data_IF_126272475628
#
_entry.id   IF_126272475628
#
_cell.length_a   1.000
_cell.length_b   1.000
_cell.length_c   1.000
_cell.angle_alpha   90.00
_cell.angle_beta   90.00
_cell.angle_gamma   90.00
#
_symmetry.space_group_name_H-M   'P 1'
#
loop_
_entity.id
_entity.type
_entity.pdbx_description
1 polymer ?
#
# COMPACT_ATOMS: atom_id res chain seq x y z
N UNK A 1 -8.42 -8.51 -9.17
CA UNK A 1 -6.92 -9.43 -9.36
C UNK A 1 -5.63 -9.13 -9.39
N UNK A 2 -5.74 -7.88 -10.28
CA UNK A 2 -3.59 -7.39 -10.00
C UNK A 2 -3.41 -7.54 -8.98
N UNK A 3 -3.93 -6.82 -7.66
CA UNK A 3 -3.26 -7.21 -6.58
C UNK A 3 -2.80 -8.71 -6.13
N UNK A 4 -3.61 -9.50 -6.48
CA UNK A 4 -3.48 -11.19 -6.16
C UNK A 4 -2.45 -11.03 -7.01
N UNK A 5 -2.03 -11.34 -7.91
CA UNK A 5 -0.81 -11.73 -8.61
C UNK A 5 0.28 -11.20 -8.23
N UNK A 6 0.05 -9.77 -7.75
CA UNK A 6 1.19 -9.20 -7.26
C UNK A 6 1.46 -10.00 -5.93
N UNK A 7 1.01 -9.95 -4.72
CA UNK A 7 1.46 -10.68 -3.98
C UNK A 7 0.77 -11.93 -3.46
N UNK A 8 0.61 -12.62 -4.01
CA UNK A 8 -0.20 -13.90 -4.06
C UNK A 8 -0.01 -14.65 -2.82
N UNK A 9 1.09 -14.73 -2.27
CA UNK A 9 1.56 -15.12 -0.90
C UNK A 9 1.03 -15.14 0.15
N UNK A 10 0.68 -13.62 0.56
CA UNK A 10 0.44 -12.42 1.30
C UNK A 10 -1.50 -13.18 1.01
N UNK A 11 -1.95 -12.93 -0.17
CA UNK A 11 -3.12 -13.25 -0.50
C UNK A 11 -3.54 -14.91 -0.26
N UNK A 12 -3.20 -15.96 -0.14
CA UNK A 12 -2.96 -16.68 0.07
C UNK A 12 -2.98 -17.11 1.63
N UNK A 13 -1.93 -16.31 2.39
CA UNK A 13 -2.09 -16.70 3.98
C UNK A 13 -3.25 -15.61 4.68
N UNK A 14 -3.84 -14.89 4.04
CA UNK A 14 -4.61 -13.82 4.82
C UNK A 14 -6.17 -15.18 4.08
N UNK A 15 -6.06 -15.53 3.50
CA UNK A 15 -7.19 -16.55 3.03
C UNK A 15 -7.44 -17.01 3.59
N UNK A 16 -6.03 -18.38 4.31
CA UNK A 16 -5.70 -18.95 4.97
C UNK A 16 -6.08 -19.01 6.90
N UNK A 17 -5.63 -17.64 7.35
CA UNK A 17 -5.92 -16.97 8.32
C UNK A 17 -7.76 -16.67 8.26
N UNK A 18 -8.38 -16.15 7.55
CA UNK A 18 -9.77 -16.09 7.84
C UNK A 18 -10.29 -17.24 8.02
N UNK A 19 -9.95 -18.19 6.91
CA UNK A 19 -10.51 -19.66 7.10
C UNK A 19 -10.20 -20.46 8.59
N UNK A 20 -9.13 -20.28 8.96
CA UNK A 20 -8.88 -20.49 10.33
C UNK A 20 -9.54 -20.17 11.94
N UNK A 21 -9.70 -18.65 11.71
CA UNK A 21 -10.30 -17.73 12.39
C UNK A 21 -11.97 -18.22 12.58
N UNK A 22 -12.40 -18.45 11.28
CA UNK A 22 -14.03 -18.28 10.86
C UNK A 22 -14.45 -19.81 11.48
N UNK A 23 -13.55 -20.79 11.54
CA UNK A 23 -13.67 -22.31 11.61
C UNK A 23 -13.92 -22.04 13.62
N UNK A 24 -12.77 -21.65 13.66
CA UNK A 24 -12.43 -21.65 15.58
C UNK A 24 -13.81 -20.55 16.05
N UNK A 25 -14.02 -19.45 15.55
CA UNK A 25 -15.30 -18.92 15.71
C UNK A 25 -16.60 -19.29 15.75
N UNK A 26 -17.29 -21.06 14.68
CA UNK A 26 -17.93 -21.73 14.26
C UNK A 26 -18.27 -22.51 15.13
N UNK A 27 -17.32 -23.02 15.78
CA UNK A 27 -17.23 -23.88 16.93
C UNK A 27 -17.69 -23.68 18.24
N UNK A 28 -18.65 -24.91 18.70
CA UNK A 28 -19.35 -24.39 19.84
C UNK A 28 -20.57 -22.97 19.89
N UNK A 29 -20.50 -22.55 18.61
CA UNK A 29 -21.57 -21.38 18.52
C UNK A 29 -22.88 -21.54 17.98
N UNK A 30 -24.02 -21.37 18.99
CA UNK A 30 -24.97 -21.32 18.57
C UNK A 30 -25.88 -20.67 18.08
N UNK A 31 -25.08 -19.66 17.45
CA UNK A 31 -25.81 -18.37 16.70
C UNK A 31 -25.01 -18.13 15.59
N UNK A 32 -25.26 -19.27 14.65
CA UNK A 32 -24.68 -20.02 13.67
C UNK A 32 -24.78 -18.70 12.25
N UNK A 33 -26.00 -17.84 12.35
CA UNK A 33 -26.22 -16.96 10.85
C UNK A 33 -25.45 -15.46 11.45
N UNK A 34 -25.18 -15.23 12.71
CA UNK A 34 -24.59 -14.14 13.08
C UNK A 34 -23.02 -14.34 13.28
N UNK A 35 -22.56 -15.21 13.39
CA UNK A 35 -21.21 -15.92 13.08
C UNK A 35 -20.92 -16.04 11.56
N UNK A 36 -21.64 -15.94 10.29
CA UNK A 36 -21.79 -16.03 9.65
C UNK A 36 -21.37 -14.82 8.87
N UNK A 37 -22.20 -14.15 9.45
CA UNK A 37 -22.25 -11.94 8.78
C UNK A 37 -21.13 -11.64 9.65
N UNK A 38 -20.88 -11.78 10.73
CA UNK A 38 -19.20 -11.39 11.50
C UNK A 38 -18.33 -12.06 10.59
N UNK A 39 -17.97 -13.28 10.35
CA UNK A 39 -16.71 -13.92 9.67
C UNK A 39 -16.79 -13.11 7.98
N UNK A 40 -17.80 -12.83 7.18
CA UNK A 40 -18.18 -11.90 6.35
C UNK A 40 -17.60 -10.56 6.13
N UNK A 41 -17.88 -9.99 7.68
CA UNK A 41 -17.68 -8.44 7.80
C UNK A 41 -16.01 -8.31 7.80
N UNK A 42 -15.71 -9.84 8.42
CA UNK A 42 -13.61 -9.97 8.67
C UNK A 42 -13.25 -10.17 7.66
N UNK A 43 -13.21 -11.08 6.50
CA UNK A 43 -13.66 -10.58 5.33
C UNK A 43 -13.37 -9.80 4.73
N UNK A 44 -14.49 -8.97 4.18
CA UNK A 44 -14.57 -7.84 4.08
C UNK A 44 -13.54 -6.57 4.34
N UNK A 45 -13.21 -6.23 5.91
CA UNK A 45 -12.35 -5.81 5.79
C UNK A 45 -10.72 -6.21 5.65
N UNK A 46 -10.59 -7.24 6.00
CA UNK A 46 -9.27 -8.01 5.50
C UNK A 46 -8.85 -7.57 3.80
N UNK A 47 -9.59 -8.20 2.87
CA UNK A 47 -9.61 -7.57 1.60
C UNK A 47 -9.72 -6.28 1.30
N UNK A 48 -10.33 -5.66 2.47
CA UNK A 48 -10.03 -4.04 1.58
C UNK A 48 -8.90 -3.29 1.90
N UNK A 49 -7.99 -4.22 3.33
CA UNK A 49 -6.97 -3.83 3.71
C UNK A 49 -5.67 -4.00 2.94
N UNK A 50 -5.84 -5.25 2.22
CA UNK A 50 -4.89 -5.91 1.60
C UNK A 50 -4.57 -5.31 0.14
N UNK A 51 -5.77 -4.71 -0.18
CA UNK A 51 -6.17 -3.90 -1.49
C UNK A 51 -5.30 -2.41 -1.23
N UNK A 52 -5.62 -2.02 -0.33
CA UNK A 52 -5.54 -0.56 -0.05
C UNK A 52 -3.96 -0.56 0.24
N UNK A 53 -3.42 -1.60 0.71
CA UNK A 53 -1.76 -1.68 1.17
C UNK A 53 -0.94 -1.87 -0.20
N UNK A 54 -1.57 -2.87 -1.14
CA UNK A 54 -1.22 -3.18 -1.80
C UNK A 54 -1.27 -2.03 -2.71
N UNK A 55 -1.60 -1.36 -2.97
CA UNK A 55 -1.88 0.11 -3.84
C UNK A 55 -0.89 1.30 -3.60
N UNK A 56 -0.66 1.45 -1.87
CA UNK A 56 0.32 2.38 -1.58
C UNK A 56 1.40 1.77 -1.67
N UNK A 57 1.66 0.44 -1.42
CA UNK A 57 3.24 0.15 -2.40
C UNK A 57 3.01 0.47 -3.84
N UNK A 58 2.60 0.05 -4.42
CA UNK A 58 2.00 0.02 -5.78
C UNK A 58 2.59 2.13 -6.23
N UNK A 59 1.65 2.83 -5.34
CA UNK A 59 2.19 4.27 -5.69
C UNK A 59 2.94 4.47 -5.29
N UNK A 60 4.24 4.35 -4.16
CA UNK A 60 5.08 4.43 -3.75
C UNK A 60 6.39 3.93 -4.47
N UNK A 61 6.17 2.83 -4.71
CA UNK A 61 7.27 1.84 -6.11
C UNK A 61 7.34 3.27 -7.81
N UNK A 62 6.06 4.01 -8.05
CA UNK A 62 5.85 4.28 -8.93
C UNK A 62 6.54 6.09 -8.85
N UNK A 63 6.23 6.71 -7.68
CA UNK A 63 6.80 7.48 -7.07
C UNK A 63 8.33 7.61 -7.28
N UNK A 64 9.09 6.53 -6.34
CA UNK A 64 10.81 6.35 -6.27
C UNK A 64 10.78 5.87 -7.71
N UNK A 65 10.44 5.59 -8.57
CA UNK A 65 10.96 5.23 -10.19
C UNK A 65 11.15 6.82 -11.02
N UNK A 66 9.98 7.58 -10.61
CA UNK A 66 9.89 8.92 -11.33
C UNK A 66 11.07 9.74 -10.84
N UNK A 67 10.97 9.41 -9.12
CA UNK A 67 12.36 10.77 -8.55
C UNK A 67 13.45 9.68 -9.01
N UNK A 68 13.71 9.13 -9.24
CA UNK A 68 15.17 8.45 -9.76
C UNK A 68 15.46 8.85 -11.20
N UNK A 69 13.84 8.60 -12.36
CA UNK A 69 14.03 9.42 -13.44
C UNK A 69 14.48 11.15 -13.73
N UNK A 70 14.28 11.25 -12.60
CA UNK A 70 14.02 12.77 -12.63
C UNK A 70 15.81 13.01 -12.01
N UNK A 71 16.83 11.89 -11.67
CA UNK A 71 18.20 11.74 -11.14
C UNK A 71 18.12 12.99 -9.11
N UNK A 72 16.62 13.08 -9.13
CA UNK A 72 16.58 13.86 -7.79
C UNK A 72 16.80 13.70 -6.89
N UNK A 73 18.08 14.33 -5.82
CA UNK A 73 18.42 14.07 -4.71
C UNK A 73 17.21 14.28 -3.44
N UNK A 74 17.48 13.61 -2.04
CA UNK A 74 16.28 13.53 -1.05
C UNK A 74 16.09 15.32 -0.81
N UNK A 75 17.18 16.03 -0.82
CA UNK A 75 17.21 17.32 -0.06
C UNK A 75 16.25 17.99 -1.37
N UNK A 76 16.70 18.09 -2.72
CA UNK A 76 16.05 18.64 -3.87
C UNK A 76 14.46 18.38 -3.46
N UNK A 77 14.27 16.57 -3.47
CA UNK A 77 12.82 16.60 -2.91
C UNK A 77 12.21 17.26 -2.29
N UNK A 78 12.73 17.66 -0.67
CA UNK A 78 11.94 18.26 0.08
C UNK A 78 11.93 19.58 -0.31
N UNK A 79 12.74 20.32 -1.00
CA UNK A 79 12.38 21.36 -1.37
C UNK A 79 11.33 21.74 -2.24
N UNK A 80 11.59 20.91 -3.45
CA UNK A 80 10.49 20.91 -4.83
C UNK A 80 9.13 20.33 -4.06
N UNK A 81 8.86 19.34 -3.20
CA UNK A 81 7.51 19.37 -2.53
C UNK A 81 7.08 19.59 -1.18
N UNK A 82 8.22 20.41 -0.60
CA UNK A 82 7.82 20.98 0.63
C UNK A 82 7.64 19.70 1.86
N UNK A 83 7.79 18.24 1.52
CA UNK A 83 7.94 17.21 2.20
C UNK A 83 8.84 17.57 3.28
N UNK A 84 8.94 16.76 4.82
CA UNK A 84 9.76 16.90 5.86
C UNK A 84 10.50 14.92 5.76
N UNK A 85 11.23 15.12 6.41
CA UNK A 85 12.67 13.53 6.53
C UNK A 85 11.72 12.29 7.17
N UNK A 86 10.20 12.95 8.00
CA UNK A 86 9.26 12.00 8.28
C UNK A 86 8.40 11.86 7.44
N UNK A 87 8.15 12.53 6.07
CA UNK A 87 7.13 12.32 5.15
C UNK A 87 7.98 11.36 3.94
N UNK A 88 8.88 11.84 3.69
CA UNK A 88 9.46 11.09 2.84
C UNK A 88 11.36 10.83 3.34
N UNK A 89 10.96 9.43 3.48
CA UNK A 89 12.57 8.18 3.98
C UNK A 89 13.36 7.67 3.22
N UNK A 90 14.20 6.75 3.17
CA UNK A 90 14.87 6.24 2.37
C UNK A 90 14.49 4.99 3.46
N UNK A 91 14.74 3.77 2.48
CA UNK A 91 14.73 2.43 3.02
C UNK A 91 16.24 2.21 3.29
N UNK A 92 16.32 0.86 3.78
CA UNK A 92 17.33 0.58 4.07
C UNK A 92 18.05 -0.08 2.46
N UNK A 93 17.60 -0.56 1.38
CA UNK A 93 17.30 -0.84 0.48
C UNK A 93 17.75 0.07 -0.69
N UNK A 94 17.67 1.83 -0.24
CA UNK A 94 17.94 3.01 -0.86
C UNK A 94 16.85 3.65 -1.65
N UNK A 95 15.44 2.56 -1.95
CA UNK A 95 14.03 3.22 -2.02
C UNK A 95 13.33 4.22 -1.34
N UNK A 96 13.05 5.10 -2.23
CA UNK A 96 12.37 6.38 -1.42
C UNK A 96 10.93 6.21 -0.93
N UNK A 97 10.24 6.11 0.05
CA UNK A 97 9.32 5.87 0.49
C UNK A 97 8.28 6.85 1.14
N UNK A 98 7.49 6.98 0.82
CA UNK A 98 6.78 8.54 0.94
C UNK A 98 5.66 8.21 2.24
N UNK A 99 5.61 8.71 3.02
CA UNK A 99 4.64 8.51 4.06
C UNK A 99 3.72 9.49 4.62
N UNK A 100 2.55 9.77 3.18
CA UNK A 100 1.89 11.25 3.40
C UNK A 100 0.73 10.05 2.66
N UNK A 101 -0.62 10.87 3.01
CA UNK A 101 -2.09 9.92 2.20
C UNK A 101 -2.15 9.94 1.18
N UNK A 102 -2.88 8.76 0.80
CA UNK A 102 -3.47 8.61 -0.49
C UNK A 102 -2.99 9.53 -1.94
N UNK A 103 -3.87 10.14 -1.19
CA UNK A 103 -4.61 11.49 -2.35
C UNK A 103 -3.78 12.23 -2.51
N UNK A 104 -2.31 12.65 -2.05
CA UNK A 104 -1.22 13.57 -1.76
C UNK A 104 -0.14 12.64 -2.47
N UNK A 105 -0.29 11.31 -2.45
CA UNK A 105 0.89 10.72 -3.50
C UNK A 105 0.30 10.90 -5.01
N UNK A 106 -0.74 10.46 -5.22
CA UNK A 106 -1.53 10.72 -6.80
C UNK A 106 -1.39 11.98 -7.20
N UNK A 107 -1.30 12.98 -6.21
CA UNK A 107 -1.09 14.29 -6.70
C UNK A 107 -0.01 14.87 -6.93
N UNK A 108 1.15 14.28 -6.04
CA UNK A 108 2.75 14.11 -6.10
C UNK A 108 3.04 13.18 -7.53
N UNK A 109 2.67 12.13 -7.82
CA UNK A 109 3.32 11.39 -8.75
C UNK A 109 2.32 11.89 -10.51
N UNK A 110 1.64 12.95 -10.28
CA UNK A 110 1.21 13.79 -11.44
C UNK A 110 2.10 14.70 -11.42
N UNK A 111 2.36 15.42 -10.54
CA UNK A 111 3.39 16.66 -10.74
C UNK A 111 4.82 15.97 -11.25
N UNK A 112 5.24 14.94 -10.33
CA UNK A 112 6.73 14.22 -11.18
C UNK A 112 6.93 14.13 -12.05
N UNK A 113 5.70 13.42 -12.54
CA UNK A 113 5.47 13.06 -14.50
C UNK A 113 5.45 13.79 -15.43
N UNK A 114 4.80 14.87 -14.98
CA UNK A 114 4.42 16.27 -15.84
C UNK A 114 6.24 17.37 -15.32
N UNK A 115 7.33 17.17 -14.72
CA UNK A 115 8.29 17.65 -14.68
C UNK A 115 9.37 16.71 -16.01
N UNK A 116 9.79 17.95 -16.26
CA UNK A 116 11.07 17.10 -17.67
C UNK A 116 12.28 16.57 -16.60
N UNK A 117 12.94 15.78 -17.17
CA UNK A 117 13.79 15.46 -16.45
C UNK A 117 15.54 16.66 -16.19
N UNK A 118 15.85 17.11 -15.87
CA UNK A 118 17.24 17.64 -15.72
C UNK A 118 18.18 17.23 -16.51
N UNK A 119 18.15 17.67 -17.96
CA UNK A 119 19.36 17.68 -18.57
C UNK A 119 20.56 17.81 -17.89
N UNK A 120 21.43 17.48 -17.26
CA UNK A 120 22.97 17.34 -17.48
C UNK A 120 23.58 18.21 -18.45
#
# INVERSE_FOLDING_TARGET
>A
MRHIKRKPKQFVLIVILTLVYSSIHLYGNDHILWSIVYCLLIFIMLMTFFITTSDEEEINEQLDQEVKRLNMPRERLYQVTGYNRYEVSKSEDGQIIFWIPMSKKKVLLKKLKGMEPEQE
#
